data_IF_170358149980
#
_entry.id   IF_170358149980
#
_cell.length_a   1.000
_cell.length_b   1.000
_cell.length_c   1.000
_cell.angle_alpha   90.00
_cell.angle_beta   90.00
_cell.angle_gamma   90.00
#
_symmetry.space_group_name_H-M   'P 1'
#
loop_
_entity.id
_entity.type
_entity.pdbx_description
1 polymer ?
#
# COMPACT_ATOMS: atom_id res chain seq x y z
N UNK A 1 -12.92 -6.72 17.56
CA UNK A 1 -13.68 -5.32 17.23
C UNK A 1 -13.17 -4.28 17.74
N UNK A 2 -12.79 -4.11 19.63
CA UNK A 2 -12.31 -2.47 19.59
C UNK A 2 -10.71 -2.50 19.32
N UNK A 3 -10.03 -3.25 18.88
CA UNK A 3 -9.10 -2.65 17.48
C UNK A 3 -9.19 -2.53 16.60
N UNK A 4 -10.27 -2.81 16.17
CA UNK A 4 -10.37 -1.87 14.16
C UNK A 4 -11.38 -0.86 14.52
N UNK A 5 -11.79 -0.55 15.67
CA UNK A 5 -12.60 0.73 15.67
C UNK A 5 -11.18 1.86 15.87
N UNK A 6 -10.19 1.51 17.51
CA UNK A 6 -9.49 2.26 17.87
C UNK A 6 -8.36 2.78 16.66
N UNK A 7 -8.04 1.33 15.91
CA UNK A 7 -7.57 1.56 13.95
C UNK A 7 -7.92 2.78 13.47
N UNK A 8 -9.04 2.66 13.45
CA UNK A 8 -10.46 3.30 12.36
C UNK A 8 -10.31 4.97 12.98
N UNK A 9 -10.55 5.04 14.22
CA UNK A 9 -10.95 6.39 14.74
C UNK A 9 -9.27 7.03 14.70
N UNK A 10 -8.31 6.49 14.98
CA UNK A 10 -6.87 7.01 15.27
C UNK A 10 -6.59 6.92 13.60
N UNK A 11 -6.69 6.71 12.96
CA UNK A 11 -6.39 6.59 11.45
C UNK A 11 -6.75 7.79 11.25
N UNK A 12 -8.24 7.85 11.68
CA UNK A 12 -9.28 9.01 10.68
C UNK A 12 -8.55 10.38 11.18
N UNK A 13 -8.39 10.65 13.26
CA UNK A 13 -7.75 11.86 13.41
C UNK A 13 -6.45 12.25 13.27
N UNK A 14 -5.44 11.33 12.79
CA UNK A 14 -4.54 11.39 11.70
C UNK A 14 -4.58 12.22 10.08
N UNK A 15 -5.27 11.22 9.76
CA UNK A 15 -5.81 11.53 8.12
C UNK A 15 -6.57 13.62 8.21
N UNK A 16 -7.44 13.23 8.84
CA UNK A 16 -8.45 14.68 8.81
C UNK A 16 -7.36 15.90 9.51
N UNK A 17 -6.41 15.58 10.58
CA UNK A 17 -5.41 16.24 11.19
C UNK A 17 -4.45 16.75 10.07
N UNK A 18 -4.08 15.85 9.71
CA UNK A 18 -2.50 15.97 8.46
C UNK A 18 -2.84 15.67 7.53
N UNK A 19 -3.63 17.26 6.65
CA UNK A 19 -3.59 17.11 5.04
C UNK A 19 -2.43 16.97 4.64
N UNK A 20 -1.18 17.83 5.00
CA UNK A 20 0.28 18.18 4.88
C UNK A 20 0.66 16.47 4.12
N UNK A 21 0.35 15.57 4.54
CA UNK A 21 0.28 13.95 4.09
C UNK A 21 0.22 13.71 2.52
N UNK A 22 -0.65 14.52 2.08
CA UNK A 22 -1.28 14.41 0.64
C UNK A 22 -0.50 15.21 -0.43
N UNK A 23 0.56 16.13 0.26
CA UNK A 23 1.28 17.27 -0.62
C UNK A 23 2.58 16.00 -1.10
N UNK A 24 3.07 15.44 -0.74
CA UNK A 24 4.38 14.87 -1.03
C UNK A 24 3.51 14.01 -2.87
N UNK A 25 2.39 13.52 -2.44
CA UNK A 25 1.77 12.32 -3.19
C UNK A 25 1.34 13.82 -4.24
N UNK A 26 0.78 14.54 -4.59
CA UNK A 26 0.61 15.98 -5.36
C UNK A 26 1.46 16.26 -6.00
N UNK A 27 3.09 16.31 -5.21
CA UNK A 27 4.24 16.93 -5.92
C UNK A 27 5.00 15.82 -6.35
N UNK A 28 4.74 14.65 -6.66
CA UNK A 28 5.26 13.32 -6.92
C UNK A 28 4.26 13.12 -8.05
N UNK A 29 2.73 13.54 -8.30
CA UNK A 29 1.78 13.28 -9.47
C UNK A 29 2.68 14.60 -10.58
N UNK A 30 2.88 15.94 -9.97
CA UNK A 30 3.26 16.63 -11.25
C UNK A 30 4.36 16.87 -11.37
N UNK A 31 5.74 15.74 -10.33
CA UNK A 31 7.01 15.52 -10.69
C UNK A 31 6.93 14.41 -12.38
N UNK A 32 5.57 13.35 -12.00
CA UNK A 32 5.29 12.52 -12.92
C UNK A 32 5.04 12.70 -14.33
N UNK A 33 4.18 14.00 -14.26
CA UNK A 33 3.47 14.48 -15.57
C UNK A 33 3.97 15.80 -16.53
N UNK A 34 5.30 15.84 -15.56
CA UNK A 34 6.40 16.57 -16.53
C UNK A 34 7.26 15.66 -17.29
N UNK A 35 7.26 14.62 -16.62
CA UNK A 35 8.41 13.93 -17.61
C UNK A 35 7.42 12.76 -18.58
N UNK A 36 6.44 12.56 -17.97
CA UNK A 36 5.83 11.92 -19.27
C UNK A 36 5.20 12.45 -20.38
N UNK A 37 5.39 13.45 -21.28
CA UNK A 37 4.82 13.60 -22.54
C UNK A 37 3.63 13.02 -22.65
N UNK A 38 2.95 14.08 -22.60
CA UNK A 38 1.07 13.44 -23.38
C UNK A 38 0.74 13.21 -24.74
N UNK A 39 1.89 14.00 -25.43
CA UNK A 39 1.00 13.62 -26.61
C UNK A 39 2.37 14.02 -27.96
N UNK A 40 3.60 13.70 -26.96
CA UNK A 40 4.80 13.66 -28.01
C UNK A 40 4.99 12.31 -28.60
N UNK A 41 5.10 12.30 -29.57
CA UNK A 41 5.88 10.87 -30.22
C UNK A 41 7.33 10.80 -29.08
N UNK A 42 7.26 9.42 -29.07
CA UNK A 42 9.38 9.43 -28.54
C UNK A 42 9.91 10.56 -28.76
N UNK A 43 10.78 11.29 -27.68
CA UNK A 43 11.09 12.16 -27.25
C UNK A 43 12.48 11.96 -28.02
N UNK A 44 12.80 13.15 -29.52
CA UNK A 44 14.10 12.96 -29.82
C UNK A 44 15.16 12.82 -29.07
N UNK A 45 14.92 12.87 -27.73
CA UNK A 45 16.56 13.13 -26.74
C UNK A 45 16.78 11.85 -26.43
N UNK A 46 18.22 10.98 -26.87
CA UNK A 46 18.84 9.94 -26.68
C UNK A 46 18.39 9.75 -25.40
N UNK A 47 17.05 9.68 -24.55
CA UNK A 47 16.98 9.30 -23.31
C UNK A 47 17.27 7.80 -23.50
N UNK A 48 17.98 7.18 -22.83
CA UNK A 48 17.68 5.83 -22.86
C UNK A 48 16.22 5.45 -21.11
N UNK A 49 15.25 5.08 -22.14
CA UNK A 49 14.04 4.43 -21.38
C UNK A 49 14.10 3.97 -20.03
N UNK A 50 14.94 2.88 -20.60
CA UNK A 50 15.22 2.13 -19.01
C UNK A 50 16.00 2.54 -18.61
N UNK A 51 16.60 4.11 -18.20
CA UNK A 51 17.50 4.66 -17.52
C UNK A 51 16.43 5.66 -16.95
N UNK A 52 15.72 6.39 -17.22
CA UNK A 52 14.48 6.43 -17.13
C UNK A 52 13.16 6.02 -16.27
N UNK A 53 13.10 5.01 -16.75
CA UNK A 53 12.38 3.79 -16.40
C UNK A 53 12.84 3.46 -14.46
N UNK A 54 13.90 3.43 -14.63
CA UNK A 54 14.47 2.82 -13.23
C UNK A 54 14.70 4.23 -12.08
N UNK A 55 14.97 5.68 -12.86
CA UNK A 55 15.09 6.50 -12.32
C UNK A 55 13.72 6.80 -11.51
N UNK A 56 12.50 6.77 -12.56
CA UNK A 56 11.12 6.79 -12.19
C UNK A 56 10.56 6.17 -10.86
N UNK A 57 10.81 4.37 -10.41
CA UNK A 57 10.94 3.94 -9.54
C UNK A 57 11.58 4.13 -8.72
N UNK A 58 12.67 4.36 -8.27
CA UNK A 58 13.63 4.93 -7.29
C UNK A 58 12.88 5.90 -6.69
N UNK A 59 12.60 6.74 -7.55
CA UNK A 59 11.98 8.01 -7.55
C UNK A 59 10.67 8.11 -6.07
N UNK A 60 10.28 6.98 -6.95
CA UNK A 60 9.28 6.39 -6.28
C UNK A 60 9.58 5.89 -4.83
N UNK A 61 10.33 5.14 -4.44
CA UNK A 61 10.61 4.00 -3.22
C UNK A 61 11.17 5.64 -2.38
N UNK A 62 12.16 6.63 -2.83
CA UNK A 62 12.18 7.49 -2.12
C UNK A 62 10.91 7.86 -1.69
N UNK A 63 9.58 8.58 -2.01
CA UNK A 63 9.08 9.35 -2.00
C UNK A 63 7.56 8.08 -0.84
N UNK A 64 7.70 6.89 -1.14
CA UNK A 64 7.09 6.20 -0.54
C UNK A 64 7.69 6.03 1.45
N UNK A 65 8.98 6.06 1.02
CA UNK A 65 9.91 5.59 2.48
C UNK A 65 9.17 6.96 3.25
N UNK A 66 9.45 8.21 2.62
CA UNK A 66 9.49 9.80 3.30
C UNK A 66 7.57 9.66 3.60
N UNK A 67 7.22 9.29 2.93
CA UNK A 67 5.56 9.28 3.73
C UNK A 67 5.34 8.21 4.62
N UNK A 68 6.02 7.11 4.41
CA UNK A 68 5.67 6.22 6.07
C UNK A 68 6.63 6.85 6.96
N UNK A 69 7.37 7.06 7.03
CA UNK A 69 8.34 8.07 8.13
C UNK A 69 7.02 9.16 8.34
N UNK A 70 6.28 9.98 7.92
CA UNK A 70 5.33 10.98 8.02
C UNK A 70 4.82 10.73 9.25
N UNK A 71 3.95 9.40 8.26
CA UNK A 71 2.85 8.45 9.38
C UNK A 71 3.32 7.85 10.87
N UNK A 72 4.68 8.04 10.57
CA UNK A 72 5.34 7.26 11.62
C UNK A 72 5.33 7.75 12.80
N UNK A 73 5.75 9.08 12.38
CA UNK A 73 5.84 10.56 13.37
C UNK A 73 4.39 10.70 13.70
N UNK A 74 3.51 10.94 13.12
CA UNK A 74 1.88 11.45 13.04
C UNK A 74 1.40 10.42 14.30
N UNK A 75 1.48 8.97 14.32
CA UNK A 75 1.47 8.15 14.88
C UNK A 75 1.79 8.33 16.29
N UNK A 76 3.40 8.92 16.35
CA UNK A 76 3.98 8.57 18.05
C UNK A 76 3.76 9.65 18.90
N UNK A 77 3.34 10.73 18.08
CA UNK A 77 2.87 12.02 18.67
C UNK A 77 1.44 11.92 19.11
N UNK A 78 0.85 11.39 18.20
CA UNK A 78 -0.65 11.21 18.57
C UNK A 78 -0.80 10.02 19.92
N UNK A 79 -0.16 8.98 19.82
CA UNK A 79 -0.23 8.34 21.12
C UNK A 79 0.76 8.90 22.22
N UNK A 80 1.84 9.85 22.35
CA UNK A 80 1.62 11.04 23.10
C UNK A 80 1.19 11.35 24.22
N UNK A 81 0.25 12.02 23.53
CA UNK A 81 -0.55 13.45 23.27
C UNK A 81 -2.11 12.41 24.07
N UNK A 82 -2.36 11.46 23.61
CA UNK A 82 -3.27 10.34 24.31
C UNK A 82 -2.74 10.00 26.12
N UNK A 83 -1.66 9.64 26.29
CA UNK A 83 -1.22 9.43 27.02
C UNK A 83 -0.85 10.62 28.49
N UNK A 84 -0.39 11.49 27.80
CA UNK A 84 -0.28 12.96 28.75
C UNK A 84 -2.13 13.77 29.10
N UNK A 85 -2.96 12.68 28.24
CA UNK A 85 -4.27 12.97 28.66
C UNK A 85 -5.16 12.60 29.29
N UNK A 86 -4.75 11.18 29.80
CA UNK A 86 -5.23 9.81 30.34
C UNK A 86 -4.41 9.85 31.83
N UNK A 87 -3.73 10.47 32.31
CA UNK A 87 -3.00 10.30 33.52
C UNK A 87 -3.51 11.96 33.97
N UNK A 88 -3.77 11.14 35.74
CA UNK A 88 -5.00 11.65 36.20
C UNK A 88 -4.16 13.03 37.32
N UNK A 89 -2.66 13.54 37.27
CA UNK A 89 -2.09 14.27 38.28
C UNK A 89 -1.12 15.36 36.64
N UNK A 90 -1.59 15.85 36.20
CA UNK A 90 -1.33 17.45 35.47
C UNK A 90 -2.06 18.57 35.88
N UNK A 91 -2.49 19.31 37.03
CA UNK A 91 -3.13 20.32 37.57
C UNK A 91 -2.76 21.64 37.01
N UNK A 92 -2.68 21.45 34.87
CA UNK A 92 -2.39 22.61 34.46
C UNK A 92 -2.78 22.29 32.98
N UNK A 93 -3.38 21.23 32.49
CA UNK A 93 -3.98 20.88 31.36
C UNK A 93 -5.77 21.72 31.07
N UNK A 94 -5.83 23.37 31.41
CA UNK A 94 -6.69 23.49 31.23
C UNK A 94 -6.93 24.52 30.39
N UNK A 95 -5.82 24.23 29.39
CA UNK A 95 -5.85 24.72 27.73
C UNK A 95 -6.15 24.16 27.24
N UNK A 96 -7.65 24.38 26.34
CA UNK A 96 -8.10 23.38 25.02
C UNK A 96 -7.51 23.89 23.68
N UNK A 97 -6.39 24.67 23.55
CA UNK A 97 -5.88 25.13 22.83
C UNK A 97 -4.29 24.50 22.53
N UNK A 98 -3.61 23.84 23.73
CA UNK A 98 -2.75 22.90 23.10
C UNK A 98 -2.71 22.04 23.12
N UNK A 99 -3.78 21.34 22.31
CA UNK A 99 -4.15 19.95 22.05
C UNK A 99 -4.40 20.08 20.84
N UNK A 100 -4.54 21.46 20.50
CA UNK A 100 -4.59 21.44 18.50
C UNK A 100 -3.12 21.92 17.89
N UNK A 101 -1.92 21.21 18.80
CA UNK A 101 -0.81 21.36 18.17
C UNK A 101 -0.29 19.72 18.16
N UNK A 102 -0.70 18.76 16.83
CA UNK A 102 -0.06 18.30 16.19
C UNK A 102 0.91 19.23 16.08
N UNK A 103 1.91 18.60 16.29
CA UNK A 103 3.64 19.58 15.79
C UNK A 103 2.99 20.23 14.55
N UNK A 104 2.95 21.26 14.46
CA UNK A 104 2.40 22.39 13.68
C UNK A 104 2.61 21.36 12.20
N UNK A 105 1.51 21.35 11.11
CA UNK A 105 1.62 19.68 9.62
C UNK A 105 2.86 20.20 9.11
N UNK A 106 4.01 21.03 9.34
CA UNK A 106 4.87 21.51 8.48
C UNK A 106 6.18 20.54 10.17
N UNK A 107 6.03 20.33 10.89
CA UNK A 107 6.81 19.92 11.85
C UNK A 107 7.26 17.87 11.36
N UNK A 108 5.56 17.45 10.78
CA UNK A 108 6.10 16.42 10.29
C UNK A 108 7.01 16.04 8.49
N UNK A 109 6.95 17.47 8.02
CA UNK A 109 7.89 17.53 7.09
C UNK A 109 9.25 17.51 7.67
N UNK A 110 9.55 17.70 8.44
CA UNK A 110 10.82 16.96 8.99
C UNK A 110 11.40 15.66 9.27
N UNK A 111 10.38 14.93 9.40
CA UNK A 111 10.39 13.75 9.42
C UNK A 111 11.04 12.94 8.00
N UNK A 112 10.40 13.46 7.13
CA UNK A 112 10.30 13.09 5.60
C UNK A 112 11.84 12.50 5.05
N UNK A 113 12.49 13.76 5.42
CA UNK A 113 13.76 13.65 4.44
C UNK A 113 14.72 12.75 5.00
N UNK A 114 15.26 12.37 6.40
CA UNK A 114 15.89 11.59 7.85
C UNK A 114 15.20 10.60 7.22
N UNK A 115 13.77 10.18 7.57
CA UNK A 115 13.15 8.84 7.20
C UNK A 115 14.15 7.67 5.75
N UNK A 116 13.54 8.72 4.65
CA UNK A 116 14.41 8.35 3.27
C UNK A 116 15.99 8.07 3.56
N UNK A 117 16.38 8.43 4.42
CA UNK A 117 18.13 8.18 4.30
C UNK A 117 18.29 6.85 5.22
N UNK A 118 17.21 6.51 6.22
CA UNK A 118 17.09 5.19 7.27
C UNK A 118 16.77 4.42 6.27
N UNK A 119 15.66 4.58 5.57
CA UNK A 119 14.84 3.44 5.01
C UNK A 119 15.19 3.24 3.63
N UNK A 120 15.53 4.31 2.93
CA UNK A 120 15.47 3.98 1.19
C UNK A 120 15.85 2.87 1.05
N UNK A 121 17.27 2.13 1.35
CA UNK A 121 17.53 0.84 1.18
C UNK A 121 16.57 -0.35 0.90
N UNK A 122 16.21 -0.07 2.36
CA UNK A 122 15.12 -1.01 3.02
C UNK A 122 14.04 -1.17 1.27
N UNK A 123 13.25 -0.31 1.42
CA UNK A 123 12.46 0.37 0.26
C UNK A 123 12.95 -0.12 -1.01
N UNK A 124 13.67 0.31 -1.75
CA UNK A 124 14.45 -0.16 -2.92
C UNK A 124 15.00 -1.82 -3.18
N UNK A 125 14.95 -2.21 -2.21
CA UNK A 125 14.92 -3.81 -2.10
C UNK A 125 13.92 -4.51 -1.66
N UNK A 126 13.26 -4.02 -1.43
CA UNK A 126 12.02 -4.36 -1.18
C UNK A 126 10.56 -4.09 -2.59
N UNK A 127 11.19 -3.05 -2.97
CA UNK A 127 10.91 -3.33 -4.29
C UNK A 127 11.59 -3.95 -5.42
N UNK A 128 12.80 -3.72 -5.87
CA UNK A 128 13.40 -5.44 -6.24
C UNK A 128 12.57 -6.45 -6.04
N UNK A 129 12.07 -6.80 -4.96
CA UNK A 129 11.57 -8.32 -4.82
C UNK A 129 9.97 -8.40 -5.94
N UNK A 130 9.36 -7.04 -5.70
CA UNK A 130 8.55 -6.92 -6.76
C UNK A 130 8.73 -7.11 -7.96
N UNK A 131 9.41 -6.66 -8.56
CA UNK A 131 10.17 -6.33 -9.91
C UNK A 131 10.33 -7.67 -10.24
N UNK A 132 11.19 -8.70 -8.98
CA UNK A 132 11.87 -10.07 -9.58
C UNK A 132 11.03 -10.97 -9.82
N UNK A 133 9.62 -10.87 -8.97
CA UNK A 133 8.39 -11.56 -8.87
C UNK A 133 7.89 -11.22 -10.15
N UNK A 134 7.07 -10.10 -10.78
CA UNK A 134 6.97 -9.93 -11.85
C UNK A 134 7.31 -10.60 -12.99
N UNK A 135 9.08 -10.60 -13.01
CA UNK A 135 10.09 -10.98 -14.02
C UNK A 135 10.14 -12.59 -13.98
N UNK A 136 9.67 -13.06 -12.78
CA UNK A 136 9.48 -14.41 -12.43
C UNK A 136 8.16 -15.15 -13.50
N UNK A 137 7.00 -13.94 -13.41
CA UNK A 137 5.71 -14.37 -13.62
C UNK A 137 5.79 -14.68 -15.08
N UNK A 138 6.51 -13.33 -15.85
CA UNK A 138 6.51 -13.06 -17.30
C UNK A 138 7.46 -14.01 -18.06
N UNK A 139 8.58 -14.49 -17.32
CA UNK A 139 9.20 -15.32 -17.78
C UNK A 139 8.15 -17.06 -17.92
N UNK A 140 7.73 -17.47 -16.79
CA UNK A 140 6.98 -18.63 -16.42
C UNK A 140 5.98 -19.03 -18.08
N UNK A 141 5.21 -17.32 -18.13
CA UNK A 141 4.26 -16.90 -19.31
C UNK A 141 5.12 -17.16 -20.75
N UNK A 142 5.79 -16.39 -20.61
CA UNK A 142 6.67 -16.79 -22.05
C UNK A 142 7.32 -18.48 -22.16
N UNK A 143 7.54 -19.52 -21.38
CA UNK A 143 8.09 -20.45 -21.37
C UNK A 143 6.24 -21.52 -21.70
N UNK A 144 5.59 -20.94 -21.06
CA UNK A 144 4.38 -22.09 -21.41
C UNK A 144 3.70 -21.74 -22.94
N UNK A 145 3.55 -20.11 -23.38
CA UNK A 145 3.37 -20.01 -24.31
C UNK A 145 4.39 -21.09 -25.46
N UNK A 146 5.85 -21.03 -25.26
CA UNK A 146 6.38 -21.59 -26.22
C UNK A 146 6.57 -22.70 -26.29
N UNK A 147 6.37 -23.49 -24.96
CA UNK A 147 6.21 -24.97 -24.98
C UNK A 147 4.70 -25.50 -25.26
N UNK A 148 3.88 -25.14 -25.09
CA UNK A 148 1.80 -25.74 -24.56
C UNK A 148 0.85 -24.58 -25.67
N UNK A 149 1.13 -23.45 -25.91
CA UNK A 149 -0.03 -22.36 -26.39
C UNK A 149 0.57 -21.89 -28.06
N UNK A 150 1.74 -22.17 -28.25
CA UNK A 150 1.74 -21.16 -29.51
C UNK A 150 1.30 -19.69 -29.44
N UNK A 151 2.08 -19.02 -30.39
CA UNK A 151 1.71 -17.13 -30.33
C UNK A 151 0.82 -17.32 -31.76
N UNK A 152 -0.53 -17.42 -31.45
CA UNK A 152 -1.43 -17.00 -32.84
C UNK A 152 -0.59 -16.53 -33.80
N UNK A 153 -1.11 -16.82 -35.09
CA UNK A 153 -0.14 -15.74 -36.22
C UNK A 153 -0.87 -14.37 -36.41
N UNK A 154 -2.35 -14.28 -35.73
CA UNK A 154 -3.08 -12.95 -35.87
C UNK A 154 -2.48 -12.17 -34.72
N UNK A 155 -1.98 -12.51 -33.91
CA UNK A 155 -1.26 -11.63 -32.97
C UNK A 155 0.14 -11.08 -33.41
N UNK A 156 0.81 -11.90 -34.12
CA UNK A 156 2.34 -11.11 -34.03
C UNK A 156 2.07 -10.34 -35.82
N UNK A 157 0.55 -10.57 -36.39
CA UNK A 157 0.45 -9.62 -37.56
C UNK A 157 -0.02 -8.07 -37.12
N UNK A 158 -0.75 -8.87 -36.21
CA UNK A 158 -1.09 -6.85 -35.63
C UNK A 158 -0.46 -6.53 -34.53
N UNK A 159 0.73 -6.72 -34.20
CA UNK A 159 1.70 -6.40 -33.25
C UNK A 159 2.45 -5.65 -34.33
N UNK A 160 3.06 -6.37 -35.65
CA UNK A 160 3.58 -5.79 -36.65
C UNK A 160 2.63 -4.88 -37.18
N UNK A 161 1.77 -4.49 -37.42
CA UNK A 161 0.69 -3.62 -37.92
C UNK A 161 1.06 -2.34 -37.11
N UNK A 162 0.79 -2.51 -35.56
CA UNK A 162 1.10 -1.60 -34.71
C UNK A 162 2.46 -1.08 -34.54
N UNK A 163 3.16 -1.68 -34.96
CA UNK A 163 5.03 -1.39 -34.68
C UNK A 163 5.04 -0.69 -36.09
N UNK A 164 4.40 -1.13 -37.24
CA UNK A 164 4.47 0.02 -38.58
C UNK A 164 3.52 1.13 -38.52
N UNK A 165 2.73 1.59 -37.21
CA UNK A 165 1.81 2.79 -36.97
C UNK A 165 0.84 2.66 -38.10
N UNK A 166 0.45 1.16 -38.33
CA UNK A 166 -1.22 1.51 -38.50
C UNK A 166 -2.07 2.08 -37.52
N UNK A 167 -3.10 3.22 -37.73
CA UNK A 167 -4.04 3.88 -36.97
C UNK A 167 -4.89 3.37 -36.94
N UNK A 168 -5.33 2.13 -38.03
CA UNK A 168 -7.26 1.75 -38.18
C UNK A 168 -6.54 -0.06 -38.43
N UNK A 169 -5.99 -0.41 -37.31
CA UNK A 169 -6.01 -2.19 -37.61
C UNK A 169 -8.01 -2.78 -36.62
N UNK A 170 -8.64 -3.08 -37.88
CA UNK A 170 -9.92 -3.57 -37.44
C UNK A 170 -9.63 -4.77 -36.69
N UNK A 171 -9.18 -4.60 -35.48
CA UNK A 171 -9.04 -5.95 -34.61
C UNK A 171 -10.11 -6.46 -34.76
N UNK A 172 -11.51 -6.27 -34.75
CA UNK A 172 -12.73 -6.86 -34.64
C UNK A 172 -12.78 -7.47 -35.74
N UNK A 173 -13.01 -7.14 -37.07
CA UNK A 173 -12.75 -7.88 -38.53
C UNK A 173 -11.42 -9.48 -38.46
N UNK A 174 -10.75 -8.70 -37.56
CA UNK A 174 -9.46 -10.34 -37.79
C UNK A 174 -9.80 -11.04 -36.61
N UNK A 175 -10.64 -10.65 -35.51
CA UNK A 175 -11.03 -11.46 -34.27
C UNK A 175 -12.25 -12.47 -34.82
N UNK A 176 -13.21 -11.87 -35.89
CA UNK A 176 -14.07 -12.88 -36.11
C UNK A 176 -13.76 -13.71 -37.47
N UNK A 177 -12.55 -13.07 -38.14
CA UNK A 177 -12.45 -14.17 -39.90
C UNK A 177 -11.37 -15.47 -38.69
N UNK A 178 -11.05 -15.35 -37.58
CA UNK A 178 -10.11 -16.58 -37.14
C UNK A 178 -10.20 -17.93 -36.68
N UNK A 179 -9.60 -18.95 -37.26
CA UNK A 179 -10.12 -19.86 -37.34
C UNK A 179 -10.45 -20.67 -36.09
N UNK A 180 -10.93 -21.88 -36.00
CA UNK A 180 -11.10 -22.15 -34.25
C UNK A 180 -10.40 -22.16 -33.22
N UNK A 181 -9.09 -23.20 -34.28
CA UNK A 181 -7.61 -23.66 -33.67
C UNK A 181 -6.78 -22.24 -32.83
N UNK A 182 -7.18 -21.20 -33.87
CA UNK A 182 -6.53 -20.04 -33.48
C UNK A 182 -7.41 -19.09 -31.88
N UNK A 183 -8.71 -19.26 -31.95
CA UNK A 183 -9.24 -18.56 -31.07
C UNK A 183 -9.10 -19.51 -30.00
N UNK A 184 -9.24 -21.06 -30.06
CA UNK A 184 -8.89 -21.27 -29.16
C UNK A 184 -7.38 -21.13 -28.28
N UNK A 185 -6.14 -21.11 -28.75
CA UNK A 185 -5.39 -20.20 -28.39
C UNK A 185 -5.14 -18.80 -28.30
N UNK A 186 -5.72 -17.98 -28.77
CA UNK A 186 -6.25 -16.48 -28.22
C UNK A 186 -6.86 -16.66 -26.20
N UNK A 187 -7.55 -17.82 -26.07
CA UNK A 187 -8.60 -17.94 -25.14
C UNK A 187 -7.60 -18.30 -24.01
N UNK A 188 -6.49 -19.68 -24.43
CA UNK A 188 -5.90 -20.15 -23.77
C UNK A 188 -4.27 -18.86 -23.08
N UNK A 189 -4.17 -17.98 -24.27
CA UNK A 189 -3.07 -16.87 -24.06
C UNK A 189 -4.17 -16.01 -22.98
N UNK A 190 -4.99 -15.60 -22.71
CA UNK A 190 -6.22 -14.36 -22.50
C UNK A 190 -5.82 -15.88 -21.15
N UNK A 191 -6.48 -16.46 -20.80
CA UNK A 191 -6.58 -17.11 -19.88
C UNK A 191 -4.98 -17.68 -18.71
N UNK A 192 -3.93 -17.80 -19.73
CA UNK A 192 -3.05 -17.68 -18.94
C UNK A 192 -2.59 -16.71 -18.41
N UNK A 193 -2.92 -14.83 -19.25
CA UNK A 193 -2.27 -13.47 -18.85
C UNK A 193 -2.97 -13.11 -17.51
N UNK A 194 -4.56 -13.62 -17.89
CA UNK A 194 -5.16 -13.40 -16.39
C UNK A 194 -4.65 -14.13 -15.24
N UNK A 195 -4.16 -15.51 -14.86
CA UNK A 195 -3.72 -16.34 -14.08
C UNK A 195 -2.45 -15.82 -14.02
N UNK A 196 -1.61 -15.30 -14.78
CA UNK A 196 -0.59 -14.49 -14.10
C UNK A 196 -1.08 -12.96 -13.84
N UNK A 197 -1.37 -12.40 -14.27
CA UNK A 197 -2.24 -11.05 -13.56
C UNK A 197 -2.66 -11.36 -12.12
N UNK A 198 -3.34 -12.31 -11.92
CA UNK A 198 -4.23 -12.29 -10.77
C UNK A 198 -2.96 -12.96 -9.74
N UNK A 199 -2.30 -14.18 -9.91
CA UNK A 199 -1.20 -14.30 -8.96
C UNK A 199 -0.19 -13.29 -8.47
N UNK A 200 0.28 -12.31 -9.64
CA UNK A 200 1.00 -11.26 -9.49
C UNK A 200 0.27 -10.48 -7.93
N UNK A 201 -1.65 -10.03 -8.51
CA UNK A 201 -2.25 -8.90 -7.90
C UNK A 201 -2.40 -9.90 -5.98
N UNK A 202 -2.33 -11.46 -5.86
CA UNK A 202 -2.19 -11.77 -4.80
C UNK A 202 -1.07 -11.82 -4.33
N UNK A 203 0.13 -11.78 -4.49
CA UNK A 203 1.59 -11.65 -3.90
C UNK A 203 1.31 -10.09 -3.53
N UNK A 204 1.19 -9.29 -4.75
CA UNK A 204 1.05 -7.50 -3.98
C UNK A 204 0.59 -7.50 -3.34
N UNK A 205 -1.07 -8.04 -3.13
CA UNK A 205 -1.59 -7.70 -1.63
C UNK A 205 -1.81 -8.35 -0.57
N UNK A 206 -0.70 -9.74 -0.60
CA UNK A 206 -0.52 -10.35 0.87
C UNK A 206 0.98 -9.55 1.20
N UNK A 207 1.43 -9.30 0.02
CA UNK A 207 2.93 -8.04 0.79
C UNK A 207 2.42 -7.03 1.02
N UNK A 208 1.20 -6.44 0.79
CA UNK A 208 1.13 -4.80 0.69
C UNK A 208 1.12 -3.90 2.26
N UNK A 209 1.62 -4.74 2.77
CA UNK A 209 1.88 -4.02 4.63
C UNK A 209 3.24 -4.32 4.60
N UNK A 210 4.37 -4.60 3.86
CA UNK A 210 5.49 -4.52 3.71
C UNK A 210 6.25 -3.18 4.15
N UNK A 211 5.89 -2.37 4.17
CA UNK A 211 6.38 -0.99 4.05
C UNK A 211 6.19 -0.33 5.60
N UNK A 212 5.18 -0.52 5.66
CA UNK A 212 4.73 -0.59 7.44
C UNK A 212 5.76 -1.21 8.69
N UNK A 213 5.98 -2.34 7.65
CA UNK A 213 6.77 -3.75 8.81
C UNK A 213 8.09 -3.16 8.73
N UNK A 214 8.85 -2.30 7.83
CA UNK A 214 10.00 -1.76 7.37
C UNK A 214 9.93 -0.63 8.51
N UNK A 215 9.22 0.29 8.79
CA UNK A 215 9.68 1.74 9.25
C UNK A 215 8.87 1.50 10.82
N UNK A 216 7.59 0.79 11.27
CA UNK A 216 7.21 0.52 12.40
C UNK A 216 8.01 -0.59 13.19
N UNK A 217 7.90 -1.54 11.93
CA UNK A 217 8.54 -2.59 12.76
C UNK A 217 10.69 -3.13 12.75
N UNK A 218 10.76 -1.99 12.24
CA UNK A 218 12.54 -1.88 12.13
C UNK A 218 13.07 -2.95 11.49
N UNK A 219 11.77 -4.07 10.38
CA UNK A 219 12.52 -5.51 9.56
C UNK A 219 13.25 -5.20 8.41
N UNK A 220 14.02 -5.84 7.99
CA UNK A 220 15.14 -5.92 6.38
C UNK A 220 13.50 -6.42 5.29
N UNK A 221 13.73 -5.34 4.73
CA UNK A 221 12.78 -5.82 2.97
C UNK A 221 12.34 -6.95 3.49
N UNK A 222 13.04 -7.87 3.28
CA UNK A 222 12.86 -9.93 3.15
C UNK A 222 11.63 -10.13 4.27
N UNK A 223 12.43 -9.62 5.22
CA UNK A 223 11.38 -9.90 6.69
C UNK A 223 10.11 -9.38 6.79
N UNK A 224 10.32 -8.22 6.27
CA UNK A 224 8.62 -7.49 6.22
C UNK A 224 8.09 -8.46 5.09
N UNK A 225 8.18 -8.21 4.16
CA UNK A 225 7.72 -9.39 3.32
C UNK A 225 6.61 -10.38 3.61
N UNK A 226 7.79 -11.22 4.27
CA UNK A 226 7.58 -12.42 4.89
C UNK A 226 6.13 -11.97 6.35
N UNK A 227 6.64 -11.00 6.83
CA UNK A 227 5.76 -10.43 8.10
C UNK A 227 4.38 -10.44 7.93
N UNK A 228 4.15 -9.30 6.46
CA UNK A 228 3.00 -9.31 5.71
C UNK A 228 2.20 -10.05 5.35
N UNK A 229 3.39 -11.32 4.49
CA UNK A 229 2.53 -12.15 4.03
C UNK A 229 2.02 -13.41 5.31
N UNK A 230 2.62 -13.36 6.47
CA UNK A 230 2.17 -14.05 7.27
C UNK A 230 1.21 -13.76 8.19
N UNK A 231 1.18 -12.44 8.10
CA UNK A 231 -0.22 -11.61 8.71
C UNK A 231 -1.52 -11.51 8.17
N UNK A 232 -1.24 -11.53 7.01
CA UNK A 232 -2.99 -11.84 6.14
C UNK A 232 -3.42 -13.17 6.34
N UNK A 233 -2.68 -14.36 7.11
CA UNK A 233 -3.03 -15.59 7.12
C UNK A 233 -3.33 -15.62 8.63
N UNK A 234 -2.89 -14.88 9.54
CA UNK A 234 -3.15 -14.36 10.88
C UNK A 234 -4.50 -13.78 10.93
N UNK A 235 -4.53 -13.16 10.52
CA UNK A 235 -5.87 -11.51 11.25
C UNK A 235 -6.68 -11.47 9.59
N UNK A 236 -7.88 -12.09 9.87
CA UNK A 236 -9.07 -12.40 8.75
C UNK A 236 -8.99 -10.47 8.36
N UNK A 237 -9.23 -9.51 9.42
CA UNK A 237 -9.26 -8.59 8.95
C UNK A 237 -8.45 -7.91 8.02
N UNK A 238 -7.18 -8.22 8.26
CA UNK A 238 -6.19 -7.68 7.37
C UNK A 238 -6.33 -8.37 5.91
N UNK A 239 -6.76 -9.52 5.85
CA UNK A 239 -7.27 -9.81 4.15
C UNK A 239 -8.53 -9.27 3.88
N UNK A 240 -9.38 -8.57 4.99
CA UNK A 240 -10.54 -8.34 4.30
C UNK A 240 -10.05 -6.75 3.98
N UNK A 241 -9.85 -6.12 4.94
CA UNK A 241 -9.08 -5.01 4.08
C UNK A 241 -8.09 -4.77 3.17
N UNK A 242 -7.64 -5.70 2.54
CA UNK A 242 -6.51 -6.12 1.38
C UNK A 242 -7.63 -6.04 0.18
N UNK A 243 -8.80 -6.75 0.36
CA UNK A 243 -10.04 -7.19 -0.01
C UNK A 243 -10.54 -6.09 -1.06
N UNK A 244 -10.79 -5.51 0.26
CA UNK A 244 -11.82 -4.48 0.01
C UNK A 244 -11.07 -3.31 -0.89
N UNK A 245 -9.57 -3.03 -0.13
CA UNK A 245 -9.13 -2.03 -1.20
C UNK A 245 -9.14 -2.28 -2.72
N UNK A 246 -8.89 -3.47 -2.98
CA UNK A 246 -8.97 -4.30 -4.27
C UNK A 246 -9.91 -3.87 -5.00
N UNK A 247 -11.03 -4.10 -4.57
CA UNK A 247 -12.71 -4.03 -4.79
C UNK A 247 -12.92 -2.29 -5.26
N UNK A 248 -12.31 -1.73 -3.99
CA UNK A 248 -12.35 0.12 -4.49
C UNK A 248 -11.76 0.60 -5.43
N UNK A 249 -10.53 0.26 -5.40
CA UNK A 249 -9.57 0.83 -6.52
C UNK A 249 -10.35 0.28 -8.20
N UNK A 250 -10.53 -1.23 -8.37
CA UNK A 250 -11.00 -1.18 -9.72
C UNK A 250 -12.74 -0.41 -9.77
N UNK A 251 -13.45 -0.66 -8.35
CA UNK A 251 -14.76 0.41 -8.79
C UNK A 251 -14.52 2.07 -8.97
N UNK A 252 -13.04 2.49 -8.87
CA UNK A 252 -13.09 3.87 -8.89
C UNK A 252 -12.37 3.89 -10.36
N UNK A 253 -11.61 3.02 -10.92
CA UNK A 253 -10.99 2.98 -12.32
C UNK A 253 -12.19 2.51 -13.41
N UNK A 254 -13.43 1.81 -13.27
CA UNK A 254 -14.63 1.57 -13.90
C UNK A 254 -15.37 3.00 -13.75
N UNK A 255 -15.57 3.62 -12.68
CA UNK A 255 -16.26 5.12 -12.76
C UNK A 255 -15.58 5.96 -13.64
N UNK A 256 -14.08 6.22 -13.32
CA UNK A 256 -13.16 6.81 -14.25
C UNK A 256 -13.19 6.88 -15.75
N UNK A 257 -13.33 5.36 -16.48
CA UNK A 257 -13.21 4.92 -17.61
C UNK A 257 -15.24 5.41 -18.04
N UNK A 258 -15.95 5.52 -17.29
CA UNK A 258 -17.41 5.39 -17.93
C UNK A 258 -17.89 6.94 -17.85
N UNK A 259 -17.20 8.28 -17.29
CA UNK A 259 -18.06 9.33 -17.36
C UNK A 259 -17.80 10.25 -18.29
N UNK A 260 -16.73 10.19 -18.90
CA UNK A 260 -16.33 10.65 -20.26
C UNK A 260 -15.84 12.21 -19.87
N UNK A 261 -16.23 12.93 -18.85
CA UNK A 261 -16.35 14.30 -17.87
C UNK A 261 -15.11 14.66 -17.76
N UNK A 262 -14.26 15.51 -18.06
CA UNK A 262 -12.84 15.35 -17.22
C UNK A 262 -12.76 16.34 -15.81
N UNK A 263 -13.68 17.00 -15.32
CA UNK A 263 -14.01 17.36 -14.59
C UNK A 263 -14.74 16.15 -13.39
N UNK A 264 -15.62 15.57 -13.77
CA UNK A 264 -15.74 14.18 -12.77
C UNK A 264 -14.67 13.35 -12.73
N UNK A 265 -13.73 13.19 -13.68
CA UNK A 265 -12.53 12.33 -13.34
C UNK A 265 -11.36 13.07 -12.65
N UNK A 266 -11.37 14.16 -12.70
CA UNK A 266 -10.22 14.98 -11.73
C UNK A 266 -10.86 14.75 -10.36
N UNK A 267 -12.25 14.91 -10.08
CA UNK A 267 -12.45 14.61 -8.62
C UNK A 267 -12.57 13.15 -8.17
N UNK A 268 -12.74 12.24 -9.00
CA UNK A 268 -12.65 10.85 -8.84
C UNK A 268 -10.90 10.44 -8.72
N UNK A 269 -9.87 10.87 -8.84
CA UNK A 269 -8.92 10.52 -9.40
C UNK A 269 -8.10 11.14 -8.36
N UNK A 270 -8.82 12.38 -7.27
CA UNK A 270 -8.40 12.82 -5.92
C UNK A 270 -9.10 12.26 -4.79
N UNK A 271 -10.50 11.70 -5.16
CA UNK A 271 -10.82 10.98 -3.95
C UNK A 271 -10.29 9.42 -4.67
N UNK A 272 -9.56 9.55 -5.21
CA UNK A 272 -8.86 8.02 -5.23
C UNK A 272 -7.06 7.77 -4.45
N UNK A 273 -6.82 9.59 -4.41
CA UNK A 273 -5.71 9.79 -4.15
C UNK A 273 -6.12 9.82 -2.15
N UNK A 274 -6.80 10.66 -1.98
CA UNK A 274 -6.94 10.22 -0.52
C UNK A 274 -7.43 8.97 0.14
N UNK A 275 -8.27 8.59 -0.51
CA UNK A 275 -8.57 7.03 -0.01
C UNK A 275 -7.34 6.50 0.15
N UNK A 276 -6.29 6.57 -0.96
CA UNK A 276 -5.05 5.86 -0.86
C UNK A 276 -4.06 5.66 0.58
N UNK A 277 -4.40 7.37 0.50
CA UNK A 277 -3.40 7.20 1.69
C UNK A 277 -4.08 7.35 3.27
N UNK A 278 -5.32 7.64 3.10
CA UNK A 278 -5.92 6.67 4.16
C UNK A 278 -6.00 5.64 4.90
N UNK A 279 -5.38 4.52 3.87
CA UNK A 279 -5.55 3.39 4.08
C UNK A 279 -3.99 3.39 4.35
N UNK A 280 -3.03 3.84 3.85
CA UNK A 280 -1.83 3.65 4.09
C UNK A 280 -1.33 4.19 5.20
N UNK A 281 -2.42 4.90 6.17
CA UNK A 281 -2.50 5.33 7.58
C UNK A 281 -2.65 4.35 8.31
N UNK A 282 -3.94 3.91 8.14
CA UNK A 282 -4.63 2.56 8.25
C UNK A 282 -3.68 1.12 8.44
N UNK A 283 -2.66 0.88 7.34
CA UNK A 283 -2.17 0.26 7.23
C UNK A 283 -0.96 0.26 8.31
N UNK A 284 0.06 1.70 8.51
CA UNK A 284 0.59 1.72 9.08
C UNK A 284 0.54 1.94 10.92
N UNK A 285 -1.04 2.12 11.60
CA UNK A 285 -1.47 2.03 12.58
C UNK A 285 -1.73 1.07 13.19
N UNK A 286 -2.26 0.09 12.08
CA UNK A 286 -2.68 -0.94 12.42
C UNK A 286 -1.32 -2.16 12.86
N UNK A 287 -0.14 -2.05 11.95
CA UNK A 287 1.04 -2.51 12.06
C UNK A 287 1.80 -2.37 13.34
N UNK A 288 1.75 -0.67 13.47
CA UNK A 288 2.51 -0.31 14.85
C UNK A 288 1.67 -0.38 16.46
N UNK A 289 0.40 -0.81 16.36
CA UNK A 289 -0.11 -1.49 17.18
C UNK A 289 0.14 -2.77 17.39
N UNK A 290 0.38 -3.67 16.24
CA UNK A 290 0.51 -5.11 16.80
C UNK A 290 2.23 -5.10 17.09
N UNK A 291 3.24 -4.83 16.78
CA UNK A 291 4.75 -4.40 16.84
C UNK A 291 4.64 -4.30 18.30
N UNK A 292 3.53 -3.17 18.89
CA UNK A 292 4.10 -2.66 20.10
C UNK A 292 2.88 -3.56 21.18
N UNK A 293 2.88 -4.84 20.69
CA UNK A 293 2.00 -5.54 21.63
C UNK A 293 0.53 -5.14 22.20
N UNK A 294 -0.13 -4.20 21.71
CA UNK A 294 -1.62 -3.45 21.92
C UNK A 294 -2.32 -4.54 21.55
N UNK A 295 -3.00 -5.24 22.30
CA UNK A 295 -3.82 -6.35 22.62
C UNK A 295 -4.72 -7.16 21.64
N UNK A 296 -4.41 -7.77 20.85
CA UNK A 296 -4.98 -8.53 19.58
C UNK A 296 -6.56 -9.46 19.75
N UNK A 297 -7.00 -9.41 21.29
CA UNK A 297 -8.27 -9.70 21.96
C UNK A 297 -8.91 -9.53 22.71
N UNK A 298 -10.48 -9.36 22.37
CA UNK A 298 -11.31 -10.36 23.08
C UNK A 298 -11.16 -11.34 23.82
N UNK A 299 -10.52 -10.97 25.26
CA UNK A 299 -11.25 -11.36 26.46
C UNK A 299 -13.12 -11.21 26.22
N UNK A 300 -13.50 -12.06 25.53
CA UNK A 300 -15.00 -11.82 25.84
C UNK A 300 -15.41 -13.79 25.32
N UNK A 301 -14.71 -14.37 26.15
CA UNK A 301 -14.80 -15.92 26.49
C UNK A 301 -15.18 -15.57 27.94
N UNK A 302 -16.71 -15.41 28.21
CA UNK A 302 -16.70 -15.55 30.01
C UNK A 302 -16.83 -17.23 29.99
N UNK A 303 -16.29 -17.71 30.61
CA UNK A 303 -15.89 -18.79 31.87
C UNK A 303 -15.55 -18.00 33.04
N UNK A 304 -16.29 -17.60 33.50
CA UNK A 304 -17.43 -18.42 34.25
C UNK A 304 -17.05 -19.41 35.67
N UNK A 305 -16.78 -18.66 36.44
CA UNK A 305 -16.69 -19.29 37.85
C UNK A 305 -15.92 -18.16 39.04
N UNK A 306 -16.87 -17.50 39.42
CA UNK A 306 -17.57 -18.08 40.40
C UNK A 306 -16.68 -18.63 41.61
N UNK A 307 -16.43 -17.72 42.17
CA UNK A 307 -15.27 -18.20 43.58
C UNK A 307 -15.05 -17.49 44.82
N UNK A 308 -16.47 -17.42 45.25
CA UNK A 308 -16.39 -16.52 46.79
C UNK A 308 -15.59 -16.88 47.83
N UNK A 309 -14.30 -16.30 48.78
CA UNK A 309 -13.71 -16.47 49.86
C UNK A 309 -13.10 -15.61 50.56
N UNK A 310 -12.73 -14.86 51.58
CA UNK A 310 -12.39 -13.98 52.13
C UNK A 310 -11.02 -14.03 52.87
N UNK A 311 -10.44 -12.98 53.21
CA UNK A 311 -9.51 -12.65 54.15
C UNK A 311 -8.29 -13.61 54.75
N UNK A 312 -7.15 -12.71 54.99
CA UNK A 312 -6.84 -12.59 55.93
C UNK A 312 -5.08 -11.50 56.03
N UNK A 313 -5.08 -11.00 56.74
CA UNK A 313 -3.72 -10.42 57.51
C UNK A 313 -2.43 -11.05 56.92
N UNK A 314 -1.15 -9.83 56.70
CA UNK A 314 -0.75 -8.90 57.56
C UNK A 314 0.40 -9.29 57.66
N UNK A 315 1.73 -9.15 57.44
CA UNK A 315 2.53 -9.15 58.41
C UNK A 315 4.18 -8.73 57.65
N UNK A 316 4.91 -7.78 58.13
CA UNK A 316 6.18 -7.65 57.82
C UNK A 316 7.12 -8.17 57.77
N UNK A 317 8.22 -8.28 56.73
CA UNK A 317 9.74 -8.34 57.24
C UNK A 317 10.92 -7.42 56.08
N UNK A 318 11.13 -6.86 56.77
CA UNK A 318 12.68 -6.51 56.05
C UNK A 318 13.64 -7.51 56.11
N UNK A 319 14.18 -7.66 54.47
CA UNK A 319 15.56 -7.90 54.96
C UNK A 319 16.34 -7.51 53.47
N UNK A 320 17.02 -6.87 53.16
CA UNK A 320 18.88 -6.27 52.43
C UNK A 320 19.35 -7.65 52.34
N UNK A 321 20.18 -7.60 51.70
CA UNK A 321 21.24 -6.86 50.84
C UNK A 321 22.00 -8.08 50.14
N UNK A 322 23.72 -7.75 49.63
CA UNK A 322 23.32 -7.10 48.42
C UNK A 322 23.41 -7.97 46.93
#
# INVERSE_FOLDING_TARGET
MMMIFHVFQTSWRIFTGNFVLAYPFLMFLLLMSMVVPQNAGPPALNVNWITLGILMVLLYYVFMAGIFGMIAQSITVDGNQQKEMTQPEHPGAEDPQQLNLLPGSFGLFKAFFPTIGQHFVQFAVGGFIQVLVLVGLAAWVKLTVEQSIGIPPVLTDLFEKVLAGETQVDAQALLLAMPEAQKAQLDALTSLFLVAGFGYSVFFFMTMAWPAWVVAGGQSALGAHWASFVQCFKDPVTMLGIVGFYLMTNLVMMLVLQTGNPVVLAFAQLAAILFKILLMVMLMVYVAALVKGQPLAVEGASSGESGSGPKASGQDTHLYRP
#
